data_IF_232747214431
#
_entry.id   IF_232747214431
#
_cell.length_a   1.000
_cell.length_b   1.000
_cell.length_c   1.000
_cell.angle_alpha   90.00
_cell.angle_beta   90.00
_cell.angle_gamma   90.00
#
_symmetry.space_group_name_H-M   'P 1'
#
loop_
_entity.id
_entity.type
_entity.pdbx_description
1 polymer ?
#
# COMPACT_ATOMS: atom_id res chain seq x y z
N UNK A 1 25.63 -35.33 23.22
CA UNK A 1 25.01 -35.55 21.85
C UNK A 1 23.81 -35.18 21.37
N UNK A 2 22.63 -36.37 21.30
CA UNK A 2 21.87 -36.30 21.20
C UNK A 2 20.16 -34.73 21.62
N UNK A 3 21.26 -34.74 22.69
CA UNK A 3 20.10 -33.62 23.18
C UNK A 3 20.37 -32.26 23.16
N UNK A 4 21.85 -32.26 22.66
CA UNK A 4 22.05 -31.02 21.95
C UNK A 4 22.13 -30.62 20.58
N UNK A 5 21.81 -31.52 19.80
CA UNK A 5 21.01 -31.06 18.66
C UNK A 5 19.33 -31.23 18.30
N UNK A 6 18.89 -31.91 19.72
CA UNK A 6 17.06 -32.06 19.49
C UNK A 6 16.84 -30.26 19.89
N UNK A 7 17.74 -29.80 20.83
CA UNK A 7 17.56 -28.28 21.61
C UNK A 7 18.11 -27.51 20.42
N UNK A 8 19.31 -27.43 19.34
CA UNK A 8 19.41 -26.21 18.18
C UNK A 8 18.22 -26.87 17.35
N UNK A 9 18.02 -27.71 16.85
CA UNK A 9 16.75 -27.67 16.25
C UNK A 9 15.50 -27.08 16.43
N UNK A 10 14.96 -27.65 18.00
CA UNK A 10 14.02 -27.09 18.39
C UNK A 10 13.69 -25.41 18.23
N UNK A 11 14.86 -24.90 18.32
CA UNK A 11 15.43 -23.34 18.75
C UNK A 11 15.59 -23.11 16.94
N UNK A 12 15.59 -23.37 16.14
CA UNK A 12 16.28 -23.29 15.13
C UNK A 12 14.91 -23.26 14.30
N UNK A 13 14.15 -23.87 14.38
CA UNK A 13 12.28 -24.23 14.30
C UNK A 13 11.45 -22.88 14.72
N UNK A 14 11.73 -22.38 15.67
CA UNK A 14 11.16 -21.28 16.59
C UNK A 14 12.05 -20.50 15.71
N UNK A 15 12.46 -19.68 15.17
CA UNK A 15 13.17 -18.74 14.90
C UNK A 15 12.57 -18.70 13.15
N UNK A 16 11.82 -19.87 12.60
CA UNK A 16 11.65 -19.29 11.37
C UNK A 16 9.90 -19.41 11.35
N UNK A 17 9.27 -19.41 12.61
CA UNK A 17 7.64 -18.95 13.13
C UNK A 17 7.52 -17.77 12.82
N UNK A 18 8.72 -16.73 13.73
CA UNK A 18 8.40 -15.14 13.59
C UNK A 18 8.46 -14.50 12.20
N UNK A 19 8.83 -14.85 11.14
CA UNK A 19 8.91 -14.01 10.43
C UNK A 19 7.51 -13.46 9.73
N UNK A 20 6.33 -14.70 9.35
CA UNK A 20 5.30 -14.50 8.87
C UNK A 20 4.36 -13.22 9.45
N UNK A 21 4.32 -13.33 10.86
CA UNK A 21 3.42 -12.30 11.67
C UNK A 21 3.28 -11.02 11.30
N UNK A 22 5.05 -10.45 11.00
CA UNK A 22 5.14 -9.40 10.83
C UNK A 22 4.23 -8.33 9.94
N UNK A 23 3.87 -8.94 8.84
CA UNK A 23 3.29 -8.45 7.37
C UNK A 23 2.05 -8.27 7.47
N UNK A 24 0.93 -8.96 8.09
CA UNK A 24 -0.36 -8.79 8.59
C UNK A 24 -0.69 -7.35 9.43
N UNK A 25 0.09 -7.54 10.19
CA UNK A 25 -0.46 -6.27 11.79
C UNK A 25 0.03 -4.84 10.90
N UNK A 26 0.41 -4.44 9.73
CA UNK A 26 1.09 -3.20 9.23
C UNK A 26 -0.19 -2.88 8.88
N UNK A 27 -0.68 -2.93 8.09
CA UNK A 27 -2.22 -2.36 7.81
C UNK A 27 -3.07 -1.52 8.88
N UNK A 28 -3.57 -2.44 9.38
CA UNK A 28 -4.47 -2.05 11.02
C UNK A 28 -3.52 -1.59 11.98
N UNK A 29 -1.99 -1.65 11.98
CA UNK A 29 -1.73 -0.90 13.09
C UNK A 29 -1.19 1.11 12.86
N UNK A 30 -1.32 1.01 11.64
CA UNK A 30 -1.37 2.38 10.38
C UNK A 30 -2.68 3.14 9.93
N UNK A 31 -3.14 2.09 9.61
CA UNK A 31 -4.32 2.81 8.43
C UNK A 31 -5.59 2.37 9.26
N UNK A 32 -6.79 3.36 9.07
CA UNK A 32 -8.13 2.82 9.76
C UNK A 32 -9.10 2.48 8.41
N UNK A 33 -9.67 1.57 8.86
CA UNK A 33 -10.71 0.69 7.31
C UNK A 33 -11.62 1.77 7.65
N UNK A 34 -12.21 2.05 8.63
CA UNK A 34 -13.51 2.60 9.14
C UNK A 34 -13.29 4.11 8.60
N UNK A 35 -12.09 5.01 8.08
CA UNK A 35 -11.92 6.32 7.35
C UNK A 35 -11.52 6.14 6.17
N UNK A 36 -12.38 5.36 5.19
CA UNK A 36 -12.52 5.55 3.92
C UNK A 36 -12.48 7.11 3.62
N UNK A 37 -11.03 7.28 2.52
CA UNK A 37 -11.17 8.43 1.80
C UNK A 37 -10.92 8.46 0.11
N UNK A 38 -11.22 9.36 -0.20
CA UNK A 38 -10.76 9.84 -1.93
C UNK A 38 -9.98 11.01 -1.54
N UNK A 39 -9.42 10.74 -2.81
CA UNK A 39 -8.10 12.03 -2.98
C UNK A 39 -8.02 12.33 -4.02
N UNK A 40 -8.12 12.91 -4.73
CA UNK A 40 -7.81 14.05 -6.12
C UNK A 40 -7.00 14.33 -6.30
N UNK A 41 -6.05 14.44 -7.08
CA UNK A 41 -5.00 15.24 -6.66
C UNK A 41 -3.57 14.78 -7.98
N UNK A 42 -2.28 15.35 -7.95
CA UNK A 42 -1.59 15.63 -9.36
C UNK A 42 -0.38 14.53 -8.59
N UNK A 43 0.26 14.15 -9.44
CA UNK A 43 1.55 12.83 -8.72
C UNK A 43 2.48 14.29 -8.68
N UNK A 44 3.37 13.82 -8.07
CA UNK A 44 4.45 14.78 -7.22
C UNK A 44 5.53 13.88 -7.58
N UNK A 45 5.88 12.81 -7.45
CA UNK A 45 6.78 11.35 -7.39
C UNK A 45 6.19 10.42 -6.97
N UNK A 46 6.96 9.06 -7.28
CA UNK A 46 6.70 8.14 -7.47
C UNK A 46 7.76 7.31 -6.65
N UNK A 47 7.95 6.57 -5.81
CA UNK A 47 9.48 5.86 -4.88
C UNK A 47 8.76 4.34 -5.10
N UNK A 48 9.52 3.47 -6.33
CA UNK A 48 9.65 2.44 -6.53
C UNK A 48 10.68 1.41 -5.78
N UNK A 49 10.16 1.02 -4.04
CA UNK A 49 11.05 0.29 -3.04
C UNK A 49 10.17 -0.46 -2.58
N UNK A 50 11.18 -1.51 -2.13
CA UNK A 50 10.18 -2.18 -0.83
C UNK A 50 10.52 -2.45 0.43
N UNK A 51 9.64 -2.80 1.07
CA UNK A 51 8.15 -3.79 0.66
C UNK A 51 6.63 -2.64 0.10
N UNK A 52 6.98 -1.37 -0.06
CA UNK A 52 5.88 -0.67 -0.85
C UNK A 52 6.42 0.10 -1.39
N UNK A 53 5.24 0.26 -2.73
CA UNK A 53 5.43 1.07 -3.29
C UNK A 53 4.91 3.13 -2.37
N UNK A 54 5.36 3.68 -2.69
CA UNK A 54 4.92 5.55 -1.92
C UNK A 54 4.28 5.85 -3.78
N UNK A 55 3.33 6.84 -3.66
CA UNK A 55 2.83 7.67 -4.26
C UNK A 55 2.56 8.74 -4.00
N UNK A 56 3.54 9.82 -4.07
CA UNK A 56 3.39 11.14 -3.93
C UNK A 56 2.67 12.33 -4.80
N UNK A 57 1.84 12.89 -4.00
CA UNK A 57 0.66 13.56 -4.31
C UNK A 57 -0.05 14.97 -3.78
N UNK A 58 0.44 16.26 -4.91
CA UNK A 58 -0.52 17.07 -4.55
C UNK A 58 -1.62 17.12 -4.40
N UNK A 59 -2.90 17.49 -3.17
CA UNK A 59 -3.63 17.59 -3.23
C UNK A 59 -4.57 18.71 -2.34
N UNK A 60 -5.57 19.39 -3.13
CA UNK A 60 -6.16 20.77 -2.82
C UNK A 60 -7.37 20.50 -1.88
N UNK A 61 -6.80 20.77 -0.54
CA UNK A 61 -7.92 20.66 0.44
C UNK A 61 -9.28 21.72 0.36
N UNK A 62 -10.12 21.40 1.40
CA UNK A 62 -11.39 22.41 0.79
C UNK A 62 -11.09 23.68 1.22
N UNK A 63 -10.02 24.70 1.25
CA UNK A 63 -9.96 25.86 1.29
C UNK A 63 -9.03 26.29 0.15
N UNK A 64 -8.85 25.44 -0.52
CA UNK A 64 -7.73 25.60 -1.54
C UNK A 64 -6.57 25.41 -1.74
N UNK A 65 -5.88 25.04 -0.23
CA UNK A 65 -4.47 24.80 0.58
C UNK A 65 -4.12 23.58 -0.40
N UNK A 66 -3.02 23.53 -0.83
CA UNK A 66 -2.34 22.29 -1.56
C UNK A 66 -1.37 21.92 -0.24
N UNK A 67 -1.99 20.43 -0.78
CA UNK A 67 -1.28 19.77 0.70
C UNK A 67 -0.46 18.50 0.08
N UNK A 68 0.75 18.10 0.86
CA UNK A 68 1.19 17.11 0.01
C UNK A 68 0.78 15.41 0.38
N UNK A 69 0.53 14.48 -0.19
CA UNK A 69 -0.46 13.25 0.73
C UNK A 69 0.92 12.22 0.21
N UNK A 70 0.99 11.23 1.03
CA UNK A 70 1.61 9.98 1.01
C UNK A 70 1.25 8.78 0.57
N UNK A 71 0.75 8.00 -0.82
CA UNK A 71 -0.34 6.91 -0.71
C UNK A 71 0.49 5.72 -0.92
N UNK A 72 0.43 4.65 0.18
CA UNK A 72 1.29 3.74 0.11
C UNK A 72 0.23 2.63 -0.88
N UNK A 73 1.13 2.20 -1.31
CA UNK A 73 0.62 0.58 -2.62
C UNK A 73 1.38 -0.50 -2.24
N UNK A 74 1.19 -1.44 -3.21
CA UNK A 74 1.71 -2.93 -3.28
C UNK A 74 3.08 -2.71 -3.33
N UNK A 75 3.44 -3.99 -3.23
CA UNK A 75 5.06 -4.24 -3.61
C UNK A 75 5.00 -3.68 -5.07
N UNK A 76 6.41 -3.32 -5.31
CA UNK A 76 6.67 -2.85 -6.78
C UNK A 76 6.37 -3.57 -7.92
N UNK A 77 6.32 -5.05 -7.36
CA UNK A 77 6.65 -6.63 -8.46
C UNK A 77 4.98 -6.63 -8.90
N UNK A 78 4.54 -6.50 -7.75
CA UNK A 78 2.94 -6.77 -7.70
C UNK A 78 2.18 -5.31 -8.41
N UNK A 79 2.52 -4.36 -8.34
CA UNK A 79 1.83 -3.57 -9.36
C UNK A 79 2.37 -3.43 -10.78
N UNK A 80 3.72 -3.63 -11.36
CA UNK A 80 4.19 -4.30 -12.40
C UNK A 80 3.28 -5.12 -12.90
N UNK A 81 2.89 -6.24 -11.94
CA UNK A 81 1.88 -7.58 -13.01
C UNK A 81 0.77 -7.10 -12.99
N UNK A 82 0.06 -5.58 -12.61
CA UNK A 82 -0.94 -5.24 -12.78
C UNK A 82 -1.11 -4.45 -13.57
N UNK A 83 0.02 -4.06 -13.89
CA UNK A 83 0.13 -3.22 -15.48
C UNK A 83 0.74 -1.35 -15.33
N UNK A 84 0.94 -1.46 -13.57
CA UNK A 84 1.33 -0.09 -13.22
C UNK A 84 2.92 -0.33 -13.32
N UNK A 85 3.82 0.60 -14.18
CA UNK A 85 4.87 0.58 -14.77
C UNK A 85 5.67 1.93 -13.57
N UNK A 86 7.07 1.75 -14.19
CA UNK A 86 7.84 3.45 -13.35
C UNK A 86 7.52 3.99 -14.25
N UNK A 87 6.87 3.67 -15.10
CA UNK A 87 6.53 5.10 -16.41
C UNK A 87 5.08 5.69 -16.25
N UNK A 88 4.07 4.50 -15.67
CA UNK A 88 2.89 5.10 -15.57
C UNK A 88 2.24 6.17 -14.74
N UNK A 89 2.98 6.90 -14.06
CA UNK A 89 2.87 7.85 -13.27
C UNK A 89 3.68 8.81 -13.71
N UNK A 90 3.87 9.33 -14.13
CA UNK A 90 4.69 10.59 -14.62
C UNK A 90 4.46 12.01 -14.11
N UNK A 91 5.56 12.53 -12.91
CA UNK A 91 5.13 13.90 -12.27
C UNK A 91 4.00 14.81 -13.08
N UNK A 92 3.06 15.46 -12.39
CA UNK A 92 2.02 16.03 -13.55
C UNK A 92 1.18 15.50 -13.57
N UNK A 93 0.94 13.55 -13.62
CA UNK A 93 -0.67 13.15 -13.90
C UNK A 93 -1.56 13.41 -12.42
N UNK A 94 -2.41 13.98 -13.26
CA UNK A 94 -3.82 14.00 -12.23
C UNK A 94 -4.64 12.53 -11.96
N UNK A 95 -4.62 11.89 -10.45
CA UNK A 95 -4.81 10.93 -10.58
C UNK A 95 -5.96 10.83 -9.38
N UNK A 96 -6.54 9.81 -9.34
CA UNK A 96 -8.19 9.62 -8.09
C UNK A 96 -7.75 8.25 -7.36
N UNK A 97 -7.06 8.38 -6.08
CA UNK A 97 -6.98 7.75 -4.95
C UNK A 97 -8.18 7.13 -4.05
N UNK A 98 -9.30 6.16 -4.04
CA UNK A 98 -9.77 5.67 -2.70
C UNK A 98 -8.60 5.07 -2.09
N UNK A 99 -8.82 4.95 -0.64
CA UNK A 99 -7.93 4.45 0.22
C UNK A 99 -8.20 4.65 1.67
N UNK A 100 -7.20 4.39 2.67
CA UNK A 100 -7.84 4.80 4.22
C UNK A 100 -6.95 5.44 4.32
N UNK A 101 -7.23 6.41 5.81
CA UNK A 101 -6.41 7.68 5.78
C UNK A 101 -5.36 6.89 7.26
N UNK A 102 -4.76 7.23 7.54
CA UNK A 102 -3.43 6.98 8.51
C UNK A 102 -4.29 7.62 10.15
N UNK A 103 -4.36 6.30 11.18
CA UNK A 103 -4.54 6.68 12.26
C UNK A 103 -4.21 7.77 12.84
N UNK A 104 -2.54 8.27 12.59
CA UNK A 104 -2.44 9.46 13.63
C UNK A 104 -2.93 10.44 12.35
N UNK A 105 -3.58 10.63 11.58
CA UNK A 105 -4.15 12.01 11.27
C UNK A 105 -3.15 12.76 10.86
N UNK A 106 -1.81 12.19 10.11
CA UNK A 106 -1.34 12.74 9.03
C UNK A 106 -1.76 12.06 7.66
N UNK A 107 -1.23 13.20 6.65
CA UNK A 107 -1.48 13.09 5.23
C UNK A 107 -0.76 11.74 4.51
N UNK A 108 -1.11 10.72 5.12
CA UNK A 108 -0.80 9.45 4.90
C UNK A 108 -2.03 8.83 4.85
N UNK A 109 -2.07 7.78 3.36
CA UNK A 109 -3.14 6.76 2.99
C UNK A 109 -2.62 5.78 2.80
N UNK A 110 -3.30 4.11 3.04
CA UNK A 110 -3.19 3.09 2.46
C UNK A 110 -3.89 3.00 1.23
N UNK A 111 -3.27 3.18 0.18
CA UNK A 111 -4.01 3.41 -1.39
C UNK A 111 -4.97 1.76 -2.00
N UNK A 112 -6.30 1.96 -2.07
CA UNK A 112 -6.97 0.47 -2.56
C UNK A 112 -6.88 1.07 -3.95
N UNK A 113 -7.82 1.31 -4.94
CA UNK A 113 -7.95 1.87 -6.15
C UNK A 113 -7.11 3.19 -6.73
N UNK A 114 -6.99 2.74 -7.94
CA UNK A 114 -6.49 4.31 -8.58
C UNK A 114 -6.81 4.18 -9.48
N UNK A 115 -6.89 5.87 -10.41
CA UNK A 115 -8.07 5.96 -10.97
C UNK A 115 -7.17 6.49 -11.88
N UNK A 116 -6.56 6.28 -13.10
CA UNK A 116 -6.37 7.27 -14.15
C UNK A 116 -7.12 8.33 -15.19
N UNK A 117 -6.36 9.39 -15.29
CA UNK A 117 -7.00 10.43 -16.19
C UNK A 117 -8.08 9.80 -17.17
N UNK A 118 -7.79 8.64 -17.96
CA UNK A 118 -8.81 8.27 -18.76
C UNK A 118 -9.80 7.20 -18.79
N UNK A 119 -9.96 7.38 -16.90
CA UNK A 119 -10.74 6.57 -16.75
C UNK A 119 -10.84 5.21 -16.17
N UNK A 120 -9.31 4.64 -16.55
CA UNK A 120 -9.20 3.20 -15.94
C UNK A 120 -8.65 3.05 -14.71
N UNK A 121 -9.14 1.87 -13.86
CA UNK A 121 -9.16 1.68 -12.77
C UNK A 121 -8.19 1.08 -12.67
N UNK A 122 -7.53 0.59 -11.58
CA UNK A 122 -5.98 -0.14 -11.15
C UNK A 122 -6.36 -0.72 -9.83
N UNK A 123 -6.26 -1.56 -8.49
CA UNK A 123 -5.95 -2.08 -7.40
C UNK A 123 -4.73 -1.88 -7.13
N UNK A 124 -4.39 -1.13 -6.43
CA UNK A 124 -3.20 -0.62 -6.06
C UNK A 124 -2.71 -1.35 -4.66
N UNK A 125 -3.79 -2.11 -3.61
CA UNK A 125 -3.04 -2.76 -2.71
C UNK A 125 -2.25 -4.15 -2.99
N UNK A 126 -2.12 -4.34 -2.07
CA UNK A 126 -1.06 -6.00 -2.01
C UNK A 126 -2.35 -7.01 -1.05
N UNK A 127 -2.15 -8.06 -1.52
CA UNK A 127 -3.05 -8.98 -0.87
C UNK A 127 -2.14 -9.50 0.38
N UNK A 128 -1.23 -8.50 0.82
CA UNK A 128 -1.02 -8.88 2.13
C UNK A 128 -0.86 -7.48 3.19
N UNK A 129 -1.80 -6.43 2.71
CA UNK A 129 -1.72 -5.64 3.47
C UNK A 129 -2.93 -5.27 4.35
N UNK A 130 -3.50 -6.58 4.43
CA UNK A 130 -5.14 -6.29 5.64
C UNK A 130 -5.78 -5.49 5.07
N UNK A 131 -5.84 -4.26 3.84
CA UNK A 131 -6.66 -3.90 3.41
C UNK A 131 -8.14 -4.53 3.03
N UNK A 132 -9.11 -3.91 3.89
CA UNK A 132 -10.45 -4.92 3.41
C UNK A 132 -10.53 -4.84 2.01
N UNK A 133 -11.17 -6.07 1.85
CA UNK A 133 -11.55 -6.28 0.48
C UNK A 133 -13.52 -6.39 0.14
N UNK A 134 -13.54 -5.14 -0.59
CA UNK A 134 -14.83 -5.20 -0.63
C UNK A 134 -15.43 -6.18 -2.26
N UNK A 135 -14.92 -7.22 -2.40
CA UNK A 135 -15.34 -8.31 -3.19
C UNK A 135 -15.08 -7.49 -4.97
N UNK A 136 -14.40 -6.71 -4.72
CA UNK A 136 -14.44 -5.94 -6.52
C UNK A 136 -12.97 -5.97 -7.17
N UNK A 137 -12.00 -6.48 -6.27
CA UNK A 137 -11.02 -6.81 -6.60
C UNK A 137 -11.24 -8.10 -7.62
N UNK A 138 -11.33 -7.71 -9.17
CA UNK A 138 -11.17 -8.68 -10.39
C UNK A 138 -9.91 -9.16 -10.94
N UNK A 139 -8.64 -8.51 -9.63
CA UNK A 139 -7.31 -8.82 -10.46
C UNK A 139 -6.48 -9.87 -9.79
N UNK A 140 -7.35 -10.62 -8.98
CA UNK A 140 -7.08 -11.97 -8.07
C UNK A 140 -7.49 -13.02 -8.60
N UNK A 141 -8.29 -12.76 -9.96
CA UNK A 141 -8.79 -14.17 -10.78
C UNK A 141 -7.55 -15.02 -11.34
#
# INVERSE_FOLDING_TARGET
MRLQRVLITTFAALLLVGAAVSAHHSFAAEFDSNKPIQLKGTVTRVEWINPHTWIHMAVKDADGKTEEWMIEGGTPNTLLRRGLTKTSLPEGTEIVVDGYRAKNGSNRANGRDLTFPDGRRLFLGSSGTGAPRDGRDTSER
#
